data_IF_054284009589
#
_entry.id   IF_054284009589
#
_cell.length_a   1.000
_cell.length_b   1.000
_cell.length_c   1.000
_cell.angle_alpha   90.00
_cell.angle_beta   90.00
_cell.angle_gamma   90.00
#
_symmetry.space_group_name_H-M   'P 1'
#
loop_
_entity.id
_entity.type
_entity.pdbx_description
1 polymer ?
#
# COMPACT_ATOMS: atom_id res chain seq x y z
N UNK A 1 5.80 17.85 2.22
CA UNK A 1 6.23 17.89 3.23
C UNK A 1 6.27 17.31 4.51
N UNK A 2 6.64 16.67 4.83
CA UNK A 2 6.92 16.03 6.74
C UNK A 2 6.71 16.96 7.70
N UNK A 3 5.64 17.33 8.71
CA UNK A 3 5.17 17.67 9.57
C UNK A 3 5.45 17.05 11.20
N UNK A 4 5.89 18.16 12.44
CA UNK A 4 5.88 17.56 13.29
C UNK A 4 4.75 16.72 13.69
N UNK A 5 3.43 16.65 13.65
CA UNK A 5 2.00 16.42 13.06
C UNK A 5 2.53 15.13 13.00
N UNK A 6 3.05 14.71 11.78
CA UNK A 6 3.12 13.16 11.10
C UNK A 6 4.19 12.21 11.86
N UNK A 7 5.66 13.02 12.13
CA UNK A 7 6.15 12.61 13.08
C UNK A 7 5.82 11.96 14.29
N UNK A 8 4.87 12.45 15.38
CA UNK A 8 4.24 12.44 16.46
C UNK A 8 3.42 11.22 16.12
N UNK A 9 2.55 11.31 15.51
CA UNK A 9 1.72 10.26 14.32
C UNK A 9 2.16 8.80 14.95
N UNK A 10 3.06 8.52 13.87
CA UNK A 10 3.68 7.44 13.99
C UNK A 10 4.73 7.14 15.05
N UNK A 11 5.58 8.06 15.60
CA UNK A 11 6.21 7.57 16.66
C UNK A 11 5.51 7.03 17.41
N UNK A 12 4.08 7.69 17.86
CA UNK A 12 3.34 7.12 19.25
C UNK A 12 3.02 5.83 18.95
N UNK A 13 2.90 5.16 17.37
CA UNK A 13 2.54 3.50 17.03
C UNK A 13 3.78 2.74 17.69
N UNK A 14 5.31 3.28 16.99
CA UNK A 14 6.14 2.90 17.20
C UNK A 14 6.39 2.68 18.56
N UNK A 15 6.11 3.57 19.84
CA UNK A 15 6.46 3.67 20.90
C UNK A 15 5.21 2.65 21.69
N UNK A 16 4.09 2.58 21.03
CA UNK A 16 2.94 1.70 21.41
C UNK A 16 3.45 0.34 21.03
N UNK A 17 4.43 -0.45 20.74
CA UNK A 17 5.03 -1.36 20.07
C UNK A 17 4.44 -2.35 18.91
N UNK A 18 4.03 -1.34 17.50
CA UNK A 18 3.79 -1.53 16.70
C UNK A 18 5.51 -2.61 16.23
N UNK A 19 5.47 -3.54 15.75
CA UNK A 19 7.10 -3.46 15.25
C UNK A 19 7.13 -3.36 13.66
N UNK A 20 5.89 -2.83 13.01
CA UNK A 20 6.81 -2.64 11.86
C UNK A 20 5.69 -1.18 11.42
N UNK A 21 6.47 -0.30 10.78
CA UNK A 21 5.45 1.22 10.59
C UNK A 21 5.66 1.37 8.59
N UNK A 22 4.34 1.43 8.31
CA UNK A 22 4.36 1.55 6.40
C UNK A 22 3.79 3.08 6.78
N UNK A 23 4.86 4.04 6.68
CA UNK A 23 4.41 5.52 6.01
C UNK A 23 3.58 5.77 5.38
N UNK A 24 2.50 6.15 5.39
CA UNK A 24 1.22 6.68 4.45
C UNK A 24 2.01 6.60 2.98
N UNK A 25 0.88 6.68 1.60
CA UNK A 25 1.30 6.72 0.27
C UNK A 25 1.87 8.07 -0.25
N UNK A 26 2.69 8.12 0.32
CA UNK A 26 4.15 9.27 -0.29
C UNK A 26 4.03 9.64 -1.97
N UNK A 27 4.45 10.61 -2.51
CA UNK A 27 3.72 10.76 -3.74
C UNK A 27 4.90 10.66 -4.19
N UNK A 28 5.41 9.96 -5.64
CA UNK A 28 6.97 10.37 -6.00
C UNK A 28 6.99 11.92 -7.24
N UNK A 29 5.64 11.95 -7.70
CA UNK A 29 5.47 13.24 -8.77
C UNK A 29 4.19 13.76 -8.45
N UNK A 30 4.73 15.21 -8.60
CA UNK A 30 3.05 16.54 -8.29
C UNK A 30 2.03 16.19 -8.94
N UNK A 31 2.36 15.68 -9.88
CA UNK A 31 1.08 15.42 -10.77
C UNK A 31 0.25 13.93 -10.03
N UNK A 32 0.60 13.12 -9.70
CA UNK A 32 0.45 12.02 -8.99
C UNK A 32 0.01 11.68 -7.24
N UNK A 33 0.11 12.83 -7.36
CA UNK A 33 -0.75 12.91 -5.62
C UNK A 33 -2.44 12.77 -5.56
N UNK A 34 -2.77 12.13 -4.21
CA UNK A 34 -4.59 11.92 -4.05
C UNK A 34 -4.82 13.33 -3.25
N UNK A 35 -3.85 14.09 -2.69
CA UNK A 35 -4.58 15.20 -2.10
C UNK A 35 -3.26 16.53 -2.44
N UNK A 36 -3.60 17.54 -2.88
CA UNK A 36 -2.14 19.07 -2.67
C UNK A 36 -1.51 18.90 -1.48
N UNK A 37 -2.34 18.27 -0.43
CA UNK A 37 -1.41 18.36 0.91
C UNK A 37 -0.52 17.16 1.33
N UNK A 38 -0.74 15.94 0.14
CA UNK A 38 0.03 14.50 0.27
C UNK A 38 1.51 14.45 0.89
N UNK A 39 2.15 14.22 1.67
CA UNK A 39 3.72 13.66 1.51
C UNK A 39 4.31 13.22 0.21
N UNK A 40 5.51 13.30 -0.39
CA UNK A 40 6.21 13.03 -1.44
C UNK A 40 7.35 13.22 -1.17
N UNK A 41 7.98 12.74 -1.76
CA UNK A 41 9.10 11.84 -2.09
C UNK A 41 10.22 12.34 -3.67
N UNK A 42 9.64 13.06 -4.41
CA UNK A 42 10.13 13.65 -5.79
C UNK A 42 10.91 14.34 -5.86
N UNK A 43 11.37 14.90 -4.73
CA UNK A 43 12.93 15.33 -4.59
C UNK A 43 13.81 15.94 -3.63
N UNK A 44 14.83 16.05 -3.42
CA UNK A 44 15.68 16.08 -2.11
C UNK A 44 15.42 16.67 -1.19
N UNK A 45 14.71 17.94 -1.01
CA UNK A 45 14.43 18.78 -0.31
C UNK A 45 13.02 17.79 0.44
N UNK A 46 12.80 16.51 0.20
CA UNK A 46 12.11 16.28 0.85
C UNK A 46 12.80 15.16 1.77
N UNK A 47 14.15 14.55 2.41
CA UNK A 47 15.08 13.94 2.72
C UNK A 47 15.06 14.08 3.87
N UNK A 48 15.07 15.16 4.51
CA UNK A 48 15.51 15.52 5.80
C UNK A 48 14.07 15.50 6.73
N UNK A 49 13.07 15.81 5.96
CA UNK A 49 11.72 15.64 7.02
C UNK A 49 11.22 13.79 7.18
N UNK A 50 11.89 13.45 6.03
CA UNK A 50 11.75 11.85 6.35
C UNK A 50 12.48 10.74 6.62
N UNK A 51 13.73 11.75 7.08
CA UNK A 51 15.04 11.12 7.93
C UNK A 51 14.45 11.70 9.19
N UNK A 52 14.06 12.42 9.74
CA UNK A 52 13.38 12.66 11.33
C UNK A 52 12.42 11.63 11.75
N UNK A 53 11.62 11.50 10.44
CA UNK A 53 10.21 10.69 10.47
C UNK A 53 10.86 9.32 10.87
N UNK A 54 11.77 8.67 10.28
CA UNK A 54 12.09 7.69 10.22
C UNK A 54 12.49 7.03 11.68
N UNK A 55 13.94 7.88 12.02
CA UNK A 55 14.37 7.78 13.20
C UNK A 55 13.85 7.97 14.30
N UNK A 56 12.73 8.98 14.33
CA UNK A 56 11.78 8.74 15.37
C UNK A 56 10.80 7.07 15.83
N UNK A 57 10.32 6.67 14.75
CA UNK A 57 10.08 5.40 14.69
C UNK A 57 10.77 4.19 15.35
N UNK A 58 12.24 4.30 14.57
CA UNK A 58 13.03 3.27 14.86
C UNK A 58 13.84 3.73 15.99
N UNK A 59 14.13 4.66 16.58
CA UNK A 59 13.98 4.76 17.92
C UNK A 59 13.67 3.90 19.36
N UNK A 60 12.46 3.39 18.81
CA UNK A 60 11.29 2.95 19.70
C UNK A 60 11.66 1.47 19.24
N UNK A 61 12.12 1.04 18.19
CA UNK A 61 12.69 -0.44 17.72
C UNK A 61 11.51 -1.14 16.69
N UNK A 62 10.69 0.20 15.74
CA UNK A 62 10.27 -0.62 15.15
C UNK A 62 10.87 0.13 13.62
N UNK A 63 10.49 -1.56 12.73
CA UNK A 63 11.16 -1.42 11.13
C UNK A 63 10.47 -0.11 10.99
N UNK A 64 10.69 0.09 9.44
CA UNK A 64 10.34 1.61 9.08
C UNK A 64 10.23 1.27 7.97
N UNK A 65 9.12 0.95 6.93
CA UNK A 65 8.73 1.39 5.14
C UNK A 65 8.39 2.78 4.87
N UNK A 66 8.77 3.06 3.98
CA UNK A 66 7.39 3.73 3.18
C UNK A 66 6.66 3.70 1.80
N UNK A 67 5.53 3.62 2.09
CA UNK A 67 4.80 3.53 0.86
C UNK A 67 4.79 4.37 -0.42
N UNK A 68 5.87 4.15 -1.57
CA UNK A 68 5.87 5.03 -2.38
C UNK A 68 4.49 4.72 -3.70
N UNK A 69 3.76 5.98 -4.18
CA UNK A 69 2.69 5.74 -5.22
C UNK A 69 2.50 7.09 -5.96
N UNK A 70 1.80 6.67 -7.02
CA UNK A 70 1.24 7.23 -8.24
C UNK A 70 -0.07 7.16 -8.24
N UNK A 71 -1.14 8.33 -7.86
CA UNK A 71 -2.58 8.20 -7.94
C UNK A 71 -2.64 7.38 -9.45
N UNK A 72 -2.05 7.91 -10.55
CA UNK A 72 -2.92 7.50 -11.63
C UNK A 72 -3.94 8.53 -12.31
N UNK A 73 -4.81 7.43 -12.49
CA UNK A 73 -6.23 8.29 -12.84
C UNK A 73 -7.13 8.84 -11.49
N UNK A 74 -7.05 8.65 -10.52
CA UNK A 74 -7.27 8.71 -9.15
C UNK A 74 -6.66 10.43 -8.65
N UNK A 75 -5.88 10.64 -9.37
CA UNK A 75 -5.61 12.25 -9.07
C UNK A 75 -6.87 13.21 -9.20
N UNK A 76 -6.76 13.73 -8.13
CA UNK A 76 -7.60 14.94 -8.18
C UNK A 76 -7.79 16.15 -9.13
N UNK A 77 -8.98 16.49 -9.00
CA UNK A 77 -8.64 17.51 -10.27
C UNK A 77 -7.79 19.12 -9.34
N UNK A 78 -7.50 19.36 -8.23
CA UNK A 78 -6.95 20.22 -7.60
C UNK A 78 -5.63 19.96 -8.17
N UNK A 79 -4.77 18.77 -8.06
CA UNK A 79 -3.40 18.45 -8.23
C UNK A 79 -3.68 18.24 -9.64
N UNK A 80 -4.31 17.38 -10.95
CA UNK A 80 -4.29 17.27 -11.82
C UNK A 80 -5.40 17.59 -12.78
N UNK A 81 -5.06 18.19 -14.26
CA UNK A 81 -6.50 18.83 -14.73
C UNK A 81 -6.65 17.40 -15.79
N UNK A 82 -5.29 16.99 -16.45
CA UNK A 82 -5.08 15.94 -17.05
C UNK A 82 -4.45 14.86 -16.53
N UNK A 83 -5.36 13.69 -15.91
CA UNK A 83 -4.59 12.29 -15.36
C UNK A 83 -3.97 11.56 -16.08
N UNK A 84 -2.83 10.86 -15.81
CA UNK A 84 -2.32 9.46 -16.60
C UNK A 84 -2.73 8.22 -16.50
N UNK A 85 -2.88 7.21 -17.37
CA UNK A 85 -3.05 5.73 -17.23
C UNK A 85 -2.55 5.37 -18.44
N UNK A 86 -2.69 4.12 -17.53
CA UNK A 86 -2.23 3.15 -19.14
C UNK A 86 -3.04 3.19 -20.39
N UNK A 87 -4.42 3.33 -20.28
CA UNK A 87 -4.88 3.08 -21.24
C UNK A 87 -5.94 4.58 -21.15
N UNK A 88 -6.84 5.05 -22.34
CA UNK A 88 -7.81 5.66 -22.14
C UNK A 88 -9.05 5.43 -21.27
N UNK A 89 -9.22 5.12 -20.03
CA UNK A 89 -10.12 4.32 -19.16
C UNK A 89 -11.10 6.01 -19.05
N UNK A 90 -11.91 6.39 -19.43
CA UNK A 90 -12.30 7.94 -19.04
C UNK A 90 -13.90 7.31 -18.07
N UNK A 91 -14.16 6.14 -18.25
CA UNK A 91 -15.50 5.99 -17.90
C UNK A 91 -15.04 5.44 -16.16
N UNK A 92 -13.88 5.61 -15.73
CA UNK A 92 -13.23 5.45 -14.36
C UNK A 92 -12.81 6.79 -13.35
N UNK A 93 -13.51 7.69 -14.02
CA UNK A 93 -13.63 9.01 -13.39
C UNK A 93 -14.51 9.61 -13.32
N UNK A 94 -14.68 10.01 -12.52
CA UNK A 94 -16.15 10.87 -11.84
C UNK A 94 -16.41 12.45 -12.38
N UNK A 95 -15.54 12.58 -13.46
CA UNK A 95 -15.24 14.40 -13.63
C UNK A 95 -14.85 14.11 -15.38
N UNK A 96 -15.57 15.01 -16.19
CA UNK A 96 -15.15 14.62 -17.35
C UNK A 96 -13.21 15.48 -17.91
N UNK A 97 -12.57 15.35 -16.68
CA UNK A 97 -11.44 15.49 -17.32
C UNK A 97 -10.74 14.54 -18.54
N UNK A 98 -9.47 14.98 -19.15
CA UNK A 98 -8.87 14.93 -19.80
C UNK A 98 -8.00 13.65 -19.51
N UNK A 99 -8.19 12.34 -19.93
CA UNK A 99 -7.42 10.86 -19.62
C UNK A 99 -6.37 10.88 -21.04
N UNK A 100 -5.32 11.14 -20.58
CA UNK A 100 -3.80 10.73 -21.51
C UNK A 100 -3.11 9.30 -20.95
N UNK A 101 -3.19 8.54 -22.10
CA UNK A 101 -2.50 7.53 -22.03
C UNK A 101 -1.25 7.60 -22.14
N UNK A 102 -0.47 6.63 -21.04
CA UNK A 102 1.21 7.10 -20.70
C UNK A 102 1.44 6.26 -22.53
N UNK A 103 2.45 7.38 -22.86
CA UNK A 103 3.29 6.31 -24.25
C UNK A 103 4.41 5.90 -23.59
N UNK A 104 5.33 4.73 -24.35
CA UNK A 104 6.41 4.02 -24.16
C UNK A 104 7.49 4.93 -22.78
N UNK A 105 7.95 5.99 -23.56
CA UNK A 105 8.72 6.81 -23.00
C UNK A 105 8.06 7.59 -21.35
N UNK A 106 6.69 8.02 -21.37
CA UNK A 106 6.21 8.14 -20.41
C UNK A 106 6.13 7.73 -18.94
N UNK A 107 6.23 6.24 -19.26
CA UNK A 107 6.05 4.62 -18.54
C UNK A 107 7.21 4.85 -18.22
N UNK A 108 8.61 4.70 -19.08
CA UNK A 108 10.15 4.86 -18.74
C UNK A 108 10.42 5.71 -17.14
N UNK A 109 9.92 6.79 -17.91
CA UNK A 109 10.10 8.31 -16.84
C UNK A 109 9.11 8.08 -15.58
N UNK A 110 8.21 7.76 -15.24
CA UNK A 110 7.76 6.91 -14.18
C UNK A 110 8.34 6.11 -13.68
N UNK A 111 8.81 4.86 -14.37
CA UNK A 111 9.80 3.69 -13.73
C UNK A 111 10.66 4.46 -12.89
N UNK A 112 11.27 5.46 -13.51
CA UNK A 112 12.74 6.64 -12.87
C UNK A 112 12.72 7.29 -11.88
N UNK A 113 11.35 7.82 -11.95
CA UNK A 113 10.80 8.32 -10.64
C UNK A 113 10.72 7.58 -9.57
N UNK A 114 9.97 6.40 -9.94
CA UNK A 114 9.87 5.20 -8.54
C UNK A 114 11.24 4.57 -7.74
N UNK A 115 12.20 4.77 -8.59
CA UNK A 115 13.69 4.57 -8.55
C UNK A 115 14.33 5.17 -7.97
N UNK A 116 14.19 6.44 -8.28
CA UNK A 116 14.55 7.86 -7.51
C UNK A 116 13.85 8.00 -6.09
N UNK A 117 12.57 7.64 -5.80
CA UNK A 117 11.49 7.80 -5.05
C UNK A 117 12.40 6.62 -3.71
N UNK A 118 12.58 5.71 -3.99
CA UNK A 118 13.48 4.09 -3.29
C UNK A 118 14.84 4.73 -2.62
N UNK A 119 15.66 5.72 -3.75
CA UNK A 119 16.93 6.05 -3.39
C UNK A 119 16.71 6.82 -1.90
N UNK A 120 15.72 8.21 -2.57
CA UNK A 120 15.70 8.92 -1.39
C UNK A 120 14.80 8.42 -0.34
N UNK A 121 14.31 7.16 -0.39
CA UNK A 121 13.80 6.83 0.96
C UNK A 121 15.00 5.61 1.71
N UNK A 122 16.22 5.17 0.92
CA UNK A 122 17.13 4.70 1.20
C UNK A 122 18.55 5.50 2.08
N UNK A 123 18.12 6.88 1.62
CA UNK A 123 19.18 8.03 2.11
C UNK A 123 18.62 8.84 3.61
N UNK A 124 17.21 8.53 3.37
CA UNK A 124 16.04 9.32 4.25
C UNK A 124 16.34 8.04 5.34
N UNK A 125 16.74 7.20 5.63
CA UNK A 125 17.22 6.10 6.10
C UNK A 125 16.13 4.95 6.85
N UNK A 126 15.31 5.00 6.05
CA UNK A 126 14.04 4.32 5.77
C UNK A 126 14.53 1.98 5.57
N UNK A 127 14.08 1.42 6.55
CA UNK A 127 14.16 -0.11 6.31
C UNK A 127 14.04 -0.86 5.14
N UNK A 128 12.81 0.14 4.02
CA UNK A 128 12.69 -0.62 2.99
C UNK A 128 11.20 0.30 2.31
N UNK A 129 10.76 0.24 1.10
CA UNK A 129 9.99 0.48 0.67
C UNK A 129 8.24 -0.39 0.02
N UNK A 130 7.75 0.17 0.50
CA UNK A 130 6.20 -0.66 -0.05
C UNK A 130 6.12 0.20 -1.24
N UNK A 131 5.92 -0.90 -2.37
CA UNK A 131 4.72 -0.29 -3.46
C UNK A 131 3.17 -0.23 -3.40
N UNK A 132 2.72 0.83 -3.82
CA UNK A 132 1.37 1.14 -3.85
C UNK A 132 0.78 0.08 -4.86
N UNK A 133 0.58 -1.37 -4.60
CA UNK A 133 0.00 -1.49 -6.34
C UNK A 133 -1.36 -2.31 -6.15
N UNK A 134 -2.51 -1.64 -5.14
CA UNK A 134 -3.07 -1.78 -4.62
C UNK A 134 -4.35 -0.63 -4.93
N UNK A 135 -5.81 -1.19 -5.06
CA UNK A 135 -7.02 0.04 -4.21
C UNK A 135 -7.29 1.32 -6.14
N UNK A 136 -6.82 0.74 -7.07
CA UNK A 136 -6.91 1.13 -8.39
C UNK A 136 -5.85 2.63 -8.66
N UNK A 137 -4.74 2.58 -7.87
CA UNK A 137 -3.88 3.58 -7.91
C UNK A 137 -2.75 3.07 -9.31
N UNK A 138 -2.10 3.77 -9.64
CA UNK A 138 -1.58 3.71 -11.05
C UNK A 138 -0.68 2.07 -11.65
N UNK A 139 0.00 1.75 -10.38
CA UNK A 139 0.74 0.31 -10.71
C UNK A 139 -0.49 -0.65 -10.50
N UNK A 140 -1.37 -0.75 -9.97
CA UNK A 140 -2.97 -1.69 -9.68
C UNK A 140 -3.67 -1.43 -10.85
N UNK A 141 -3.25 0.10 -11.86
CA UNK A 141 -4.21 0.34 -13.09
C UNK A 141 -3.34 -0.83 -13.94
N UNK A 142 -1.98 -0.68 -13.98
CA UNK A 142 -1.36 -1.19 -14.94
C UNK A 142 -1.40 -2.92 -14.90
N UNK A 143 -1.45 -3.03 -13.68
CA UNK A 143 -1.92 -4.73 -13.40
C UNK A 143 -3.50 -5.08 -13.72
N UNK A 144 -4.19 -4.59 -13.90
CA UNK A 144 -5.96 -5.00 -13.96
C UNK A 144 -5.98 -5.08 -15.83
N UNK A 145 -6.74 -5.69 -16.02
CA UNK A 145 -7.21 -6.27 -17.45
C UNK A 145 -8.63 -4.57 -17.31
N UNK A 146 -9.03 -4.56 -16.36
CA UNK A 146 -9.97 -3.33 -16.63
C UNK A 146 -9.23 -1.94 -17.03
N UNK A 147 -8.58 -1.39 -16.50
CA UNK A 147 -7.84 -0.38 -16.63
C UNK A 147 -6.77 -0.42 -17.64
N UNK A 148 -5.94 -1.39 -17.91
CA UNK A 148 -5.13 -2.05 -19.10
C UNK A 148 -5.19 -2.09 -20.15
N UNK A 149 -5.74 -1.58 -21.27
CA UNK A 149 -6.33 -1.79 -22.54
C UNK A 149 -5.17 -1.87 -23.40
N UNK A 150 -3.77 -1.69 -23.22
CA UNK A 150 -2.76 -1.72 -24.01
C UNK A 150 -2.56 -2.71 -25.28
N UNK A 151 -1.98 -2.77 -26.17
CA UNK A 151 -1.84 -3.63 -26.85
C UNK A 151 -0.41 -3.73 -27.87
N UNK A 152 0.37 -3.29 -26.73
CA UNK A 152 2.14 -3.01 -26.49
C UNK A 152 2.46 -3.77 -25.40
N UNK A 153 4.05 -4.12 -25.26
CA UNK A 153 5.09 -4.72 -24.18
C UNK A 153 4.11 -4.57 -23.11
N UNK A 154 3.48 -3.63 -22.58
CA UNK A 154 2.94 -3.08 -21.38
C UNK A 154 1.90 -3.49 -21.15
N UNK A 155 1.16 -4.68 -22.09
CA UNK A 155 -0.75 -4.72 -21.84
C UNK A 155 -0.73 -5.98 -22.55
N UNK A 156 -2.17 -6.60 -22.46
CA UNK A 156 -2.65 -7.70 -23.19
C UNK A 156 -2.03 -8.87 -21.81
N UNK A 157 -1.29 -9.67 -21.90
CA UNK A 157 -1.08 -11.12 -20.58
C UNK A 157 -1.08 -10.20 -19.49
N UNK A 158 -0.86 -11.13 -17.86
CA UNK A 158 -0.67 -10.71 -17.17
C UNK A 158 0.55 -10.54 -17.11
N UNK A 159 1.64 -10.88 -17.72
CA UNK A 159 3.40 -10.78 -17.50
C UNK A 159 3.34 -9.43 -17.89
N UNK A 160 2.71 -9.27 -19.42
CA UNK A 160 3.30 -8.12 -19.71
C UNK A 160 2.17 -7.22 -18.66
N UNK A 161 1.57 -7.16 -18.13
CA UNK A 161 0.52 -5.78 -17.48
C UNK A 161 1.30 -5.42 -16.03
N UNK A 162 2.18 -6.61 -15.61
CA UNK A 162 2.86 -6.43 -14.55
C UNK A 162 4.44 -6.07 -15.10
N UNK A 163 4.59 -5.67 -16.00
CA UNK A 163 6.12 -5.16 -16.69
C UNK A 163 6.23 -4.55 -16.22
N UNK A 164 5.86 -3.55 -16.38
CA UNK A 164 5.59 -2.07 -15.40
C UNK A 164 6.57 -2.13 -14.02
N UNK A 165 5.82 -2.88 -13.39
CA UNK A 165 6.40 -2.32 -11.83
C UNK A 165 7.64 -3.85 -12.15
N UNK A 166 7.87 -4.70 -12.75
CA UNK A 166 8.66 -5.88 -12.57
C UNK A 166 10.23 -5.55 -12.96
N UNK A 167 9.97 -3.94 -14.00
CA UNK A 167 11.21 -3.66 -14.22
C UNK A 167 11.90 -2.58 -13.59
N UNK A 168 10.79 -1.82 -12.52
CA UNK A 168 11.22 -0.93 -11.70
C UNK A 168 12.13 -1.64 -10.53
N UNK A 169 11.07 -3.16 -9.86
CA UNK A 169 11.63 -4.13 -9.21
C UNK A 169 13.11 -4.64 -9.07
N UNK A 170 13.60 -5.55 -10.58
CA UNK A 170 14.71 -5.54 -11.00
C UNK A 170 15.65 -4.47 -10.86
N UNK A 171 15.77 -3.62 -11.34
CA UNK A 171 16.16 -2.68 -11.68
C UNK A 171 16.62 -1.75 -9.82
N UNK A 172 15.94 -1.91 -9.03
CA UNK A 172 16.01 -1.81 -7.47
C UNK A 172 16.53 -2.84 -6.83
N UNK A 173 16.79 -4.18 -7.13
CA UNK A 173 17.33 -4.83 -7.10
C UNK A 173 19.08 -4.92 -6.89
N UNK A 174 19.50 -4.67 -8.24
CA UNK A 174 20.64 -4.31 -8.55
C UNK A 174 21.10 -2.71 -7.85
N UNK A 175 20.64 -1.75 -7.09
CA UNK A 175 20.64 -0.76 -6.67
C UNK A 175 21.04 -0.70 -5.17
N UNK A 176 20.09 -1.66 -4.46
CA UNK A 176 19.85 -1.09 -2.96
C UNK A 176 20.72 -2.82 -2.19
N UNK A 177 21.38 -2.21 -1.13
CA UNK A 177 21.55 -3.19 -0.13
C UNK A 177 20.71 -4.26 0.26
N UNK A 178 21.18 -5.92 0.52
CA UNK A 178 20.37 -6.87 0.73
C UNK A 178 19.51 -7.17 1.95
N UNK A 179 19.91 -5.80 2.91
CA UNK A 179 18.76 -5.62 4.32
C UNK A 179 17.61 -4.32 3.82
N UNK A 180 18.04 -3.83 2.46
CA UNK A 180 16.93 -3.06 2.00
C UNK A 180 15.49 -3.65 1.76
N UNK A 181 14.38 -3.74 2.16
CA UNK A 181 13.15 -4.49 2.30
C UNK A 181 12.43 -3.76 0.90
N UNK A 182 11.72 -4.76 0.16
CA UNK A 182 10.88 -4.63 -1.05
C UNK A 182 9.38 -4.97 -0.61
N UNK A 183 9.05 -4.43 -0.34
CA UNK A 183 7.70 -4.60 -0.05
C UNK A 183 7.08 -3.62 -1.21
N UNK A 184 5.62 -5.05 -1.04
CA UNK A 184 4.55 -4.50 -2.59
C UNK A 184 3.26 -4.61 -1.76
N UNK A 185 2.38 -3.76 -2.10
CA UNK A 185 0.72 -3.99 -1.62
C UNK A 185 0.10 -3.96 -2.53
N UNK A 186 -0.73 -5.19 -2.63
CA UNK A 186 -1.60 -5.56 -3.69
C UNK A 186 -2.33 -5.59 -3.59
N UNK A 187 -3.63 -6.09 -4.80
CA UNK A 187 -5.28 -6.23 -4.51
C UNK A 187 -4.94 -7.75 -4.47
N UNK A 188 -5.78 -8.34 -3.37
CA UNK A 188 -5.50 -9.96 -3.55
C UNK A 188 -6.84 -10.83 -4.87
N UNK A 189 -7.60 -9.63 -4.82
CA UNK A 189 -8.44 -10.15 -6.06
C UNK A 189 -8.36 -9.10 -7.42
N UNK A 190 -7.47 -8.96 -8.08
CA UNK A 190 -6.67 -8.21 -9.06
C UNK A 190 -7.08 -8.80 -10.97
N UNK A 191 -7.65 -8.97 -11.08
CA UNK A 191 -9.60 -8.96 -10.15
C UNK A 191 -10.33 -9.88 -10.21
N UNK A 192 -9.54 -10.81 -9.55
CA UNK A 192 -10.06 -11.97 -9.17
C UNK A 192 -8.75 -12.98 -8.43
N UNK A 193 -9.21 -13.65 -7.27
CA UNK A 193 -8.58 -14.01 -6.59
C UNK A 193 -7.43 -15.01 -7.38
N UNK A 194 -7.65 -15.75 -8.50
CA UNK A 194 -6.79 -16.49 -9.01
C UNK A 194 -5.99 -15.44 -9.65
N UNK A 195 -5.90 -14.10 -10.10
CA UNK A 195 -4.99 -13.40 -10.56
C UNK A 195 -4.21 -12.70 -9.93
N UNK A 196 -4.62 -12.64 -8.65
CA UNK A 196 -4.25 -12.31 -7.50
C UNK A 196 -2.99 -13.13 -6.85
N UNK A 197 -3.29 -14.54 -6.70
CA UNK A 197 -1.92 -15.38 -6.66
C UNK A 197 -0.86 -15.55 -7.43
N UNK A 198 -1.49 -15.45 -8.98
CA UNK A 198 -0.40 -15.30 -10.30
C UNK A 198 0.12 -13.93 -9.80
N UNK A 199 -0.45 -12.84 -9.59
CA UNK A 199 0.37 -11.55 -9.67
C UNK A 199 1.75 -11.75 -8.30
N UNK A 200 1.11 -12.56 -7.33
CA UNK A 200 1.80 -12.69 -6.03
C UNK A 200 3.16 -13.56 -6.61
N UNK A 201 2.95 -14.51 -6.56
CA UNK A 201 4.14 -15.02 -7.75
C UNK A 201 5.12 -14.43 -8.54
N UNK A 202 4.20 -13.32 -9.60
CA UNK A 202 5.35 -12.83 -10.62
C UNK A 202 6.20 -11.75 -9.51
N UNK A 203 5.37 -11.29 -8.22
CA UNK A 203 6.15 -10.63 -7.17
C UNK A 203 7.89 -11.06 -6.71
N UNK A 204 6.62 -12.25 -6.04
CA UNK A 204 7.92 -13.38 -5.36
C UNK A 204 8.90 -13.54 -6.53
N UNK A 205 9.15 -14.04 -7.25
CA UNK A 205 9.77 -14.39 -8.59
C UNK A 205 10.60 -12.84 -9.30
N UNK A 206 10.05 -11.87 -9.08
CA UNK A 206 10.84 -10.13 -9.47
C UNK A 206 12.08 -10.07 -8.21
N UNK A 207 11.76 -11.00 -7.03
CA UNK A 207 12.33 -10.16 -5.72
C UNK A 207 11.65 -9.04 -4.79
N UNK A 208 10.23 -9.35 -4.54
CA UNK A 208 9.48 -8.68 -3.66
C UNK A 208 9.59 -9.43 -2.27
N UNK A 209 10.49 -8.88 -1.23
CA UNK A 209 10.38 -9.29 0.45
C UNK A 209 9.67 -9.70 0.99
N UNK A 210 8.21 -8.64 0.73
CA UNK A 210 7.21 -8.46 1.57
C UNK A 210 5.95 -8.33 0.68
N UNK A 211 5.18 -9.15 0.67
CA UNK A 211 3.66 -9.06 0.76
C UNK A 211 2.58 -8.33 1.24
N UNK A 212 2.04 -7.28 1.42
CA UNK A 212 0.71 -6.67 1.91
C UNK A 212 -0.63 -6.88 1.03
N UNK A 213 -1.33 -7.67 1.71
CA UNK A 213 -2.80 -8.35 0.74
C UNK A 213 -3.58 -7.46 1.64
N UNK A 214 -4.28 -6.23 0.16
CA UNK A 214 -5.68 -5.97 0.68
C UNK A 214 -6.44 -5.38 -0.54
N UNK A 215 -7.16 -4.93 -1.44
CA UNK A 215 -8.11 -4.95 -2.51
C UNK A 215 -7.86 -4.46 -3.76
N UNK A 216 -7.80 -5.40 -4.35
CA UNK A 216 -8.00 -4.58 -6.36
C UNK A 216 -8.82 -3.76 -6.10
N UNK A 217 -9.18 -3.41 -7.61
CA UNK A 217 -10.22 -2.81 -8.75
C UNK A 217 -11.36 -3.59 -8.75
N UNK A 218 -12.11 -3.43 -7.68
CA UNK A 218 -13.72 -3.64 -8.26
C UNK A 218 -14.67 -3.28 -9.32
N UNK A 219 -15.19 -4.70 -10.00
CA UNK A 219 -16.07 -4.48 -11.45
C UNK A 219 -17.12 -5.19 -11.13
N UNK A 220 -18.39 -5.42 -11.21
CA UNK A 220 -19.60 -6.16 -11.33
C UNK A 220 -19.11 -7.16 -12.05
N UNK A 221 -18.26 -7.30 -13.14
CA UNK A 221 -18.20 -8.38 -14.11
C UNK A 221 -16.69 -9.76 -13.46
N UNK A 222 -16.60 -9.22 -12.29
CA UNK A 222 -15.63 -9.76 -11.43
C UNK A 222 -15.84 -9.58 -10.01
N UNK A 223 -16.95 -10.35 -9.58
CA UNK A 223 -17.49 -10.82 -8.14
C UNK A 223 -16.19 -11.16 -7.05
N UNK A 224 -16.70 -10.50 -6.02
CA UNK A 224 -15.82 -10.91 -4.47
C UNK A 224 -15.41 -12.73 -4.61
N UNK A 225 -14.27 -12.99 -4.39
CA UNK A 225 -14.57 -14.45 -4.41
C UNK A 225 -15.30 -14.84 -2.91
N UNK A 226 -15.62 -15.90 -2.57
CA UNK A 226 -16.69 -16.17 -1.67
C UNK A 226 -16.13 -16.86 -0.69
N UNK A 227 -16.15 -16.50 0.70
CA UNK A 227 -15.50 -16.58 1.78
C UNK A 227 -16.01 -18.26 2.26
N UNK A 228 -15.27 -18.83 2.55
CA UNK A 228 -15.91 -20.38 2.72
C UNK A 228 -16.89 -19.99 3.98
N UNK A 229 -17.73 -21.11 4.35
CA UNK A 229 -18.68 -21.37 4.99
C UNK A 229 -17.75 -21.73 6.72
N UNK A 230 -17.70 -20.96 7.85
CA UNK A 230 -17.55 -20.82 9.08
C UNK A 230 -15.70 -20.14 9.48
N UNK A 231 -15.13 -19.49 7.82
CA UNK A 231 -14.01 -18.76 7.99
C UNK A 231 -14.52 -16.99 9.03
N UNK A 232 -13.58 -16.91 9.72
CA UNK A 232 -14.25 -16.14 10.38
C UNK A 232 -13.83 -14.44 10.20
N UNK A 233 -13.34 -14.31 9.11
CA UNK A 233 -12.62 -13.14 8.31
C UNK A 233 -13.39 -12.97 6.70
N UNK A 234 -13.63 -11.29 6.62
CA UNK A 234 -13.77 -11.15 5.23
C UNK A 234 -12.91 -11.49 4.18
N UNK A 235 -13.42 -11.66 2.85
CA UNK A 235 -13.35 -11.65 1.46
C UNK A 235 -11.85 -11.15 1.46
N UNK A 236 -11.25 -9.98 2.09
CA UNK A 236 -10.28 -9.74 1.69
C UNK A 236 -8.95 -10.43 2.23
N UNK A 237 -9.11 -10.58 3.43
CA UNK A 237 -8.15 -11.23 4.50
C UNK A 237 -8.03 -12.71 3.65
N UNK A 238 -9.50 -13.10 3.49
CA UNK A 238 -9.31 -14.60 3.03
C UNK A 238 -8.36 -14.46 1.74
N UNK A 239 -8.80 -13.75 1.02
CA UNK A 239 -7.31 -13.57 -0.25
C UNK A 239 -5.91 -13.79 0.17
N UNK A 240 -5.31 -12.97 1.17
CA UNK A 240 -4.57 -12.68 1.81
C UNK A 240 -3.70 -14.31 2.47
N UNK A 241 -4.56 -14.74 2.91
CA UNK A 241 -4.77 -16.02 3.33
C UNK A 241 -4.54 -17.19 2.24
N UNK A 242 -5.11 -16.97 1.14
CA UNK A 242 -4.68 -17.67 -0.13
C UNK A 242 -3.48 -17.85 -0.72
N UNK A 243 -3.51 -16.20 -0.62
CA UNK A 243 -1.98 -16.11 -1.55
C UNK A 243 -0.79 -16.12 -0.44
N UNK A 244 -0.97 -16.16 0.59
CA UNK A 244 0.24 -16.60 1.79
C UNK A 244 0.48 -18.50 1.52
N UNK A 245 -0.41 -18.99 1.46
CA UNK A 245 -0.39 -20.52 1.10
C UNK A 245 -0.13 -20.90 -0.18
N UNK A 246 1.02 -19.69 -1.02
CA UNK A 246 1.10 -19.97 -2.52
C UNK A 246 2.41 -19.18 -2.49
N UNK A 247 3.20 -18.59 -1.97
CA UNK A 247 4.52 -17.94 -1.73
C UNK A 247 5.19 -18.62 -0.99
N UNK A 248 6.50 -17.94 -0.73
CA UNK A 248 7.77 -18.49 0.17
C UNK A 248 7.73 -17.23 0.72
N UNK A 249 7.57 -15.86 0.16
CA UNK A 249 8.07 -14.53 1.17
C UNK A 249 6.63 -14.29 2.14
N UNK A 250 6.94 -13.59 3.27
CA UNK A 250 5.91 -13.07 4.15
C UNK A 250 5.02 -11.70 3.77
N UNK A 251 3.70 -12.83 4.31
CA UNK A 251 2.26 -11.51 3.66
C UNK A 251 1.67 -11.12 4.96
N UNK A 252 1.57 -10.09 4.97
CA UNK A 252 0.89 -9.00 5.93
C UNK A 252 -0.71 -8.99 4.87
N UNK A 253 -2.03 -9.77 6.04
CA UNK A 253 -2.91 -9.31 5.71
C UNK A 253 -3.57 -7.99 6.51
N UNK A 254 -4.81 -7.32 6.16
CA UNK A 254 -5.25 -6.34 6.11
C UNK A 254 -6.65 -6.41 6.25
N UNK A 255 -7.30 -5.41 6.79
CA UNK A 255 -8.76 -5.32 6.71
C UNK A 255 -9.87 -5.85 7.68
N UNK A 256 -10.08 -5.09 8.35
CA UNK A 256 -11.24 -5.45 9.60
C UNK A 256 -10.60 -6.22 10.91
N UNK A 257 -9.27 -6.24 10.91
CA UNK A 257 -8.97 -6.98 12.15
C UNK A 257 -8.60 -5.64 13.28
N UNK A 258 -9.51 -6.22 14.16
CA UNK A 258 -9.66 -5.34 15.51
C UNK A 258 -8.87 -5.50 17.12
N UNK A 259 -9.10 -7.04 17.14
CA UNK A 259 -9.20 -7.68 18.15
C UNK A 259 -7.79 -8.52 18.39
N UNK A 260 -6.94 -8.60 19.35
CA UNK A 260 -5.94 -9.41 19.63
C UNK A 260 -6.22 -11.02 19.12
N UNK A 261 -7.30 -11.08 19.26
CA UNK A 261 -8.04 -12.97 19.23
C UNK A 261 -8.21 -12.94 17.15
N UNK A 262 -8.21 -11.66 16.60
CA UNK A 262 -8.47 -11.86 15.35
C UNK A 262 -7.20 -12.53 14.86
N UNK A 263 -6.45 -11.14 15.39
CA UNK A 263 -4.68 -11.18 14.80
C UNK A 263 -4.20 -12.95 15.31
N UNK A 264 -4.43 -12.96 16.76
CA UNK A 264 -3.85 -14.08 16.71
C UNK A 264 -4.04 -15.68 16.21
N UNK A 265 -5.84 -15.56 15.98
CA UNK A 265 -6.38 -16.67 15.08
C UNK A 265 -5.26 -16.59 13.86
N UNK A 266 -5.31 -15.78 13.22
CA UNK A 266 -4.59 -15.73 11.70
C UNK A 266 -2.84 -16.20 12.09
N UNK A 267 -2.08 -15.54 12.81
CA UNK A 267 -0.92 -15.98 13.14
C UNK A 267 -1.17 -17.75 13.73
N UNK A 268 -1.43 -17.81 14.31
CA UNK A 268 -1.33 -19.25 15.13
C UNK A 268 -1.35 -20.53 13.96
N UNK A 269 -2.62 -19.62 13.13
CA UNK A 269 -3.14 -20.87 12.10
C UNK A 269 -1.99 -20.75 10.62
N UNK A 270 -1.11 -20.50 10.80
CA UNK A 270 -0.55 -19.74 9.69
C UNK A 270 -1.11 -19.40 8.45
N UNK A 271 -2.15 -18.57 8.90
CA UNK A 271 -3.12 -17.80 7.35
C UNK A 271 -1.79 -16.45 7.33
N UNK A 272 -1.06 -16.00 7.98
CA UNK A 272 -0.72 -14.74 7.68
C UNK A 272 0.62 -14.73 8.77
N UNK A 273 1.75 -13.94 8.27
CA UNK A 273 2.89 -14.01 8.66
C UNK A 273 3.12 -12.81 9.72
N UNK A 274 2.13 -11.58 9.33
CA UNK A 274 1.99 -10.59 9.73
C UNK A 274 0.45 -9.77 9.54
N UNK A 275 -0.13 -8.95 10.50
CA UNK A 275 -1.19 -8.46 10.33
C UNK A 275 -1.68 -6.79 10.68
N UNK A 276 -2.08 -6.39 9.75
CA UNK A 276 -1.64 -4.74 9.59
C UNK A 276 -3.53 -4.39 10.43
N UNK A 277 -3.11 -3.28 11.11
CA UNK A 277 -4.40 -2.29 12.26
C UNK A 277 -3.69 -1.33 11.86
N UNK A 278 -5.17 -0.72 11.07
CA UNK A 278 -5.23 0.60 10.24
C UNK A 278 -5.88 1.33 11.35
N UNK A 279 -7.58 1.38 11.54
CA UNK A 279 -8.27 2.33 12.49
C UNK A 279 -7.97 2.32 13.85
N UNK A 280 -7.88 0.88 14.26
CA UNK A 280 -7.73 0.66 16.19
C UNK A 280 -6.48 1.35 15.96
N UNK A 281 -5.11 1.61 15.59
CA UNK A 281 -4.35 2.10 15.96
C UNK A 281 -4.40 3.66 15.79
N UNK A 282 -5.46 4.34 15.12
CA UNK A 282 -5.46 5.77 15.43
C UNK A 282 -6.54 6.31 16.70
N UNK A 283 -6.98 5.29 16.95
CA UNK A 283 -8.06 5.23 18.35
C UNK A 283 -6.74 4.97 19.72
N UNK A 284 -6.14 3.75 19.26
CA UNK A 284 -5.83 3.51 20.49
C UNK A 284 -3.74 3.68 19.97
N UNK A 285 -2.81 4.23 20.38
CA UNK A 285 -1.71 4.13 19.50
C UNK A 285 -1.13 2.75 20.31
N UNK A 286 -1.16 1.98 21.49
CA UNK A 286 -0.45 1.38 22.11
C UNK A 286 -1.05 0.11 22.00
N UNK A 287 -2.39 -0.56 21.34
CA UNK A 287 -3.05 -1.38 20.38
C UNK A 287 -1.83 -2.81 20.74
N UNK A 288 -0.35 -2.33 20.22
CA UNK A 288 0.36 -3.49 20.19
C UNK A 288 0.90 -4.17 21.36
N UNK A 289 1.13 -3.21 22.10
CA UNK A 289 1.80 -3.59 23.65
C UNK A 289 0.76 -3.22 24.45
N UNK A 290 -0.56 -3.59 24.19
CA UNK A 290 -2.03 -3.22 25.22
C UNK A 290 -2.19 -5.25 24.60
N UNK A 291 -2.32 -5.76 23.59
CA UNK A 291 -2.89 -7.12 22.70
C UNK A 291 -1.31 -7.86 23.48
N UNK A 292 -0.23 -7.33 23.90
CA UNK A 292 1.48 -8.13 24.16
C UNK A 292 0.86 -8.64 25.66
N UNK A 293 0.23 -7.63 26.26
CA UNK A 293 -0.06 -7.45 27.45
C UNK A 293 -1.26 -8.01 28.00
N UNK A 294 -2.22 -8.10 27.12
CA UNK A 294 -3.69 -8.65 27.68
C UNK A 294 -4.28 -7.35 28.39
N UNK A 295 -3.78 -6.15 28.13
CA UNK A 295 -4.36 -5.10 28.93
C UNK A 295 -5.74 -4.65 27.69
N UNK A 296 -6.58 -3.74 28.46
CA UNK A 296 -7.40 -2.90 27.91
C UNK A 296 -7.57 -2.06 26.28
N UNK A 297 -7.58 -2.73 25.74
CA UNK A 297 -7.62 -2.02 24.29
C UNK A 297 -8.94 -0.68 23.87
N UNK A 298 -8.86 0.63 23.61
CA UNK A 298 -9.72 1.38 23.05
C UNK A 298 -10.45 0.66 21.83
N UNK A 299 -11.40 0.22 21.77
CA UNK A 299 -12.21 -0.50 20.19
C UNK A 299 -12.76 0.86 19.15
N UNK A 300 -12.21 0.75 18.24
CA UNK A 300 -12.64 1.77 16.83
C UNK A 300 -14.17 1.23 16.81
N UNK A 301 -14.79 2.94 16.94
CA UNK A 301 -16.68 2.59 16.86
C UNK A 301 -17.10 2.35 15.23
N UNK A 302 -16.03 1.99 14.18
CA UNK A 302 -16.59 1.56 12.56
C UNK A 302 -17.15 3.08 12.00
N UNK A 303 -17.45 3.85 12.74
CA UNK A 303 -18.26 4.99 11.69
C UNK A 303 -17.79 5.17 10.19
N UNK A 304 -19.59 5.06 9.41
CA UNK A 304 -19.62 4.79 7.91
C UNK A 304 -18.78 5.80 7.62
N UNK A 305 -18.54 6.91 8.12
CA UNK A 305 -17.39 7.47 7.96
C UNK A 305 -16.68 8.07 9.02
N UNK A 306 -15.26 7.99 8.67
CA UNK A 306 -14.01 8.05 10.09
C UNK A 306 -13.61 9.52 9.75
N UNK A 307 -14.21 10.27 10.58
CA UNK A 307 -14.20 11.27 10.88
C UNK A 307 -12.61 11.79 11.63
N UNK A 308 -11.87 10.94 11.92
CA UNK A 308 -10.38 11.00 12.23
C UNK A 308 -9.63 11.67 11.57
N UNK A 309 -10.31 11.39 10.24
CA UNK A 309 -9.18 11.92 8.92
C UNK A 309 -9.37 13.30 8.81
N UNK A 310 -10.34 13.70 9.38
CA UNK A 310 -10.63 15.40 9.01
C UNK A 310 -10.54 16.32 10.71
N UNK A 311 -10.38 15.53 11.64
CA UNK A 311 -10.18 16.08 12.79
C UNK A 311 -10.10 15.17 13.75
N UNK A 312 -9.19 14.25 14.32
CA UNK A 312 -8.87 13.40 15.25
C UNK A 312 -9.99 13.40 16.85
N UNK A 313 -9.95 14.98 17.24
CA UNK A 313 -10.85 15.11 17.96
C UNK A 313 -12.62 15.08 17.73
N UNK A 314 -12.75 14.22 16.63
CA UNK A 314 -14.24 14.23 16.26
C UNK A 314 -14.06 12.76 16.03
N UNK A 315 -13.18 11.86 16.60
CA UNK A 315 -13.17 10.07 16.75
C UNK A 315 -14.28 10.15 17.66
N UNK A 316 -15.75 9.52 17.76
CA UNK A 316 -16.02 8.94 18.76
C UNK A 316 -15.59 8.41 19.57
N UNK A 317 -14.51 7.07 19.73
CA UNK A 317 -14.06 6.68 20.57
C UNK A 317 -12.58 7.26 21.26
N UNK A 318 -12.48 8.52 21.12
CA UNK A 318 -11.15 9.22 21.90
C UNK A 318 -12.23 10.10 22.88
N UNK A 319 -13.45 10.74 22.25
CA UNK A 319 -13.93 11.59 23.19
C UNK A 319 -14.92 10.69 24.27
#
# INVERSE_FOLDING_TARGET
FVSEKNIRHYEARAKGGAGLIIVEATCIARDGRLASDQLGIWSDEHIEGLKRLSQACQFHGAAVLIQIHHAGLRAPRDVAETVLAPSRCSEYIDDNRQVRELTVEDIKTIQQDFIKAAKRAKEAGFDGIEFHGAHGYLISQFASPITNRRTDQYGGSLENRMRFVVEIIQQLKDMVDEDFIIGYRMGGNEPTLENGIQIAKILEAAGVDLLHVSSGISSPDYPQPEVPEGFPENSIVYCGTQIKSRVNIPVIVVNGIRTPQQAEYLIENNLADMVAVGRGLLVDPDWADKAKHGSQIVPCQQCKRCLWYTDPNKCPAIN
#
